data_IF_947479631284
#
_entry.id   IF_947479631284
#
_cell.length_a   1.000
_cell.length_b   1.000
_cell.length_c   1.000
_cell.angle_alpha   90.00
_cell.angle_beta   90.00
_cell.angle_gamma   90.00
#
_symmetry.space_group_name_H-M   'P 1'
#
loop_
_entity.id
_entity.type
_entity.pdbx_description
1 polymer ?
#
# COMPACT_ATOMS: atom_id res chain seq x y z
N UNK A 1 -13.80 59.47 48.90
CA UNK A 1 -14.74 58.72 47.84
C UNK A 1 -14.12 58.45 46.87
N UNK A 2 -13.04 57.30 46.76
CA UNK A 2 -12.27 57.15 45.70
C UNK A 2 -12.89 55.76 45.24
N UNK A 3 -13.29 55.44 44.11
CA UNK A 3 -14.20 54.24 43.00
C UNK A 3 -13.41 53.21 42.66
N UNK A 4 -13.14 51.96 43.28
CA UNK A 4 -12.48 50.86 42.59
C UNK A 4 -13.00 50.78 41.42
N UNK A 5 -12.10 50.89 40.29
CA UNK A 5 -12.31 50.35 39.23
C UNK A 5 -11.45 48.80 38.66
N UNK A 6 -12.43 47.53 38.52
CA UNK A 6 -11.92 46.71 38.26
C UNK A 6 -11.90 45.98 36.84
N UNK A 7 -11.03 45.83 36.41
CA UNK A 7 -10.24 45.43 34.93
C UNK A 7 -11.55 44.22 34.56
N UNK A 8 -12.12 44.69 33.61
CA UNK A 8 -13.01 43.86 32.79
C UNK A 8 -12.37 42.73 31.88
N UNK A 9 -11.42 42.39 32.07
CA UNK A 9 -10.13 41.30 31.77
C UNK A 9 -9.94 40.21 31.72
N UNK A 10 -10.62 39.72 33.04
CA UNK A 10 -10.72 38.51 33.84
C UNK A 10 -11.88 37.58 33.05
N UNK A 11 -12.73 38.02 32.51
CA UNK A 11 -13.97 37.13 31.71
C UNK A 11 -13.27 36.87 30.65
N UNK A 12 -12.97 37.24 29.91
CA UNK A 12 -12.50 37.29 28.68
C UNK A 12 -12.09 35.74 28.66
N UNK A 13 -10.59 35.70 28.97
CA UNK A 13 -9.94 34.50 29.12
C UNK A 13 -11.01 33.05 29.46
N UNK A 14 -11.69 33.02 30.65
CA UNK A 14 -12.47 31.80 30.65
C UNK A 14 -13.16 31.48 29.74
N UNK A 15 -13.90 31.92 28.98
CA UNK A 15 -14.90 31.71 27.89
C UNK A 15 -14.23 30.97 26.60
N UNK A 16 -13.00 31.33 26.43
CA UNK A 16 -12.03 30.60 25.60
C UNK A 16 -11.07 29.10 25.40
N UNK A 17 -11.68 29.02 26.96
CA UNK A 17 -11.07 27.52 27.34
C UNK A 17 -12.39 26.36 27.22
N UNK A 18 -13.25 26.34 26.85
CA UNK A 18 -14.46 25.43 26.77
C UNK A 18 -15.02 25.15 25.29
N UNK A 19 -13.96 25.21 24.25
CA UNK A 19 -14.41 24.46 23.04
C UNK A 19 -13.26 23.68 22.50
N UNK A 20 -12.17 22.97 23.75
CA UNK A 20 -11.95 21.58 23.52
C UNK A 20 -12.84 20.76 23.11
N UNK A 21 -13.50 20.51 22.22
CA UNK A 21 -14.03 19.61 21.34
C UNK A 21 -13.69 17.95 22.23
N UNK A 22 -14.33 17.81 23.08
CA UNK A 22 -14.09 15.87 23.98
C UNK A 22 -14.23 15.11 22.69
N UNK A 23 -12.72 14.83 21.62
CA UNK A 23 -13.31 13.87 20.62
C UNK A 23 -13.22 12.34 21.45
N UNK A 24 -14.72 11.98 21.84
CA UNK A 24 -15.07 10.79 22.31
C UNK A 24 -14.42 9.51 21.62
N UNK A 25 -13.38 9.27 22.22
CA UNK A 25 -12.81 7.79 22.19
C UNK A 25 -13.80 6.91 22.10
N UNK A 26 -14.58 6.25 21.42
CA UNK A 26 -15.81 5.18 21.15
C UNK A 26 -14.98 4.11 21.16
N UNK A 27 -15.12 3.20 23.18
CA UNK A 27 -14.57 2.12 22.92
C UNK A 27 -14.81 1.06 21.46
N UNK A 28 -13.47 0.49 21.37
CA UNK A 28 -13.74 -1.11 20.80
C UNK A 28 -14.76 -1.69 21.07
N UNK A 29 -15.70 -2.50 20.93
CA UNK A 29 -16.23 -3.98 21.18
C UNK A 29 -15.10 -4.87 20.83
N UNK A 30 -15.30 -5.54 22.02
CA UNK A 30 -14.32 -6.61 22.48
C UNK A 30 -13.68 -7.49 20.96
N UNK A 31 -12.73 -7.60 20.66
CA UNK A 31 -12.40 -8.08 19.56
C UNK A 31 -12.02 -9.50 19.90
N UNK A 32 -13.55 -9.99 20.04
CA UNK A 32 -13.55 -11.42 20.94
C UNK A 32 -13.67 -11.97 19.24
N UNK A 33 -12.81 -12.60 18.46
CA UNK A 33 -13.44 -13.69 17.38
C UNK A 33 -15.26 -13.86 17.89
N UNK A 34 -16.37 -13.08 17.06
CA UNK A 34 -17.85 -13.46 17.09
C UNK A 34 -17.91 -15.32 16.56
N UNK A 35 -18.50 -15.92 17.29
CA UNK A 35 -18.44 -17.39 17.06
C UNK A 35 -19.09 -17.11 15.61
N UNK A 36 -18.79 -18.20 14.76
CA UNK A 36 -19.13 -17.90 13.12
C UNK A 36 -20.59 -18.67 12.38
N UNK A 37 -21.02 -18.65 14.06
CA UNK A 37 -22.67 -19.10 13.68
C UNK A 37 -23.68 -18.00 13.71
N UNK A 38 -23.19 -16.84 14.28
CA UNK A 38 -23.91 -15.42 14.86
C UNK A 38 -24.15 -14.92 13.62
N UNK A 39 -23.43 -14.69 12.74
CA UNK A 39 -23.62 -13.66 11.61
C UNK A 39 -24.48 -14.10 10.24
N UNK A 40 -25.36 -13.95 10.12
CA UNK A 40 -26.26 -14.36 9.23
C UNK A 40 -25.78 -14.23 7.69
N UNK A 41 -25.36 -14.84 6.41
CA UNK A 41 -24.62 -14.99 5.34
C UNK A 41 -25.36 -13.64 4.61
N UNK A 42 -25.11 -12.42 5.35
CA UNK A 42 -25.63 -11.51 4.32
C UNK A 42 -24.08 -10.57 4.09
N UNK A 43 -23.54 -10.49 3.01
CA UNK A 43 -22.54 -10.06 2.17
C UNK A 43 -22.61 -8.34 2.48
N UNK A 44 -21.87 -7.83 3.69
CA UNK A 44 -21.92 -6.47 3.29
C UNK A 44 -20.68 -6.30 2.29
N UNK A 45 -21.53 -4.76 1.70
CA UNK A 45 -21.12 -4.23 0.52
C UNK A 45 -19.67 -3.67 0.87
N UNK A 46 -18.83 -3.80 0.45
CA UNK A 46 -17.59 -3.01 0.15
C UNK A 46 -17.92 -1.71 -0.43
N UNK A 47 -17.42 -0.18 0.22
CA UNK A 47 -17.32 0.84 0.27
C UNK A 47 -17.23 1.79 -1.29
N UNK A 48 -16.81 0.28 -2.08
CA UNK A 48 -16.47 0.75 -3.63
C UNK A 48 -17.16 -0.26 -4.47
N UNK A 49 -18.14 -1.17 -3.89
CA UNK A 49 -19.21 -1.80 -4.49
C UNK A 49 -19.94 -1.29 -5.38
N UNK A 50 -20.51 0.02 -5.74
CA UNK A 50 -20.91 0.68 -5.80
C UNK A 50 -20.32 0.94 -7.86
N UNK A 51 -19.15 0.69 -7.83
CA UNK A 51 -18.16 0.79 -8.99
C UNK A 51 -18.87 -0.01 -9.84
N UNK A 52 -19.28 -1.31 -9.50
CA UNK A 52 -19.83 -2.35 -10.34
C UNK A 52 -20.73 -2.28 -11.28
N UNK A 53 -21.35 -1.13 -11.25
CA UNK A 53 -23.09 -0.52 -12.21
C UNK A 53 -22.23 0.13 -13.39
N UNK A 54 -21.00 0.53 -13.54
CA UNK A 54 -20.30 1.13 -13.93
C UNK A 54 -19.91 0.30 -15.85
N UNK A 55 -20.18 -0.66 -15.28
CA UNK A 55 -19.56 -1.54 -16.63
C UNK A 55 -20.47 -1.01 -18.26
N UNK A 56 -18.90 -1.10 -19.06
CA UNK A 56 -19.08 -0.50 -20.04
C UNK A 56 -19.77 1.19 -20.33
N UNK A 57 -19.22 1.95 -19.27
CA UNK A 57 -19.35 3.38 -19.19
C UNK A 57 -18.29 3.64 -20.45
N UNK A 58 -18.29 4.79 -20.92
CA UNK A 58 -16.97 5.53 -22.05
C UNK A 58 -17.66 7.12 -21.80
N UNK A 59 -16.61 7.78 -22.78
CA UNK A 59 -16.14 8.73 -22.90
C UNK A 59 -17.57 9.29 -23.60
N UNK A 60 -18.08 10.71 -22.72
CA UNK A 60 -19.43 11.42 -23.26
C UNK A 60 -20.79 11.35 -22.84
N UNK A 61 -20.89 9.83 -21.83
CA UNK A 61 -21.78 9.45 -20.98
C UNK A 61 -21.84 10.13 -19.96
N UNK A 62 -23.08 9.87 -19.63
CA UNK A 62 -23.76 10.87 -18.30
C UNK A 62 -24.23 9.61 -17.37
N UNK A 63 -23.68 9.07 -16.63
CA UNK A 63 -24.15 7.63 -15.17
C UNK A 63 -24.15 8.54 -14.06
N UNK A 64 -24.99 8.07 -13.26
CA UNK A 64 -25.39 8.14 -11.91
C UNK A 64 -24.43 7.76 -10.86
N UNK A 65 -23.91 8.75 -10.21
CA UNK A 65 -22.21 8.08 -9.14
C UNK A 65 -21.14 8.23 -9.90
N UNK A 66 -20.79 8.41 -11.25
CA UNK A 66 -19.41 8.83 -11.64
C UNK A 66 -18.79 9.97 -10.94
N UNK A 67 -18.94 11.15 -10.72
CA UNK A 67 -18.60 11.74 -9.77
C UNK A 67 -18.27 10.95 -8.09
N UNK A 68 -18.38 9.78 -7.46
CA UNK A 68 -18.18 9.33 -6.73
C UNK A 68 -16.35 8.47 -7.34
N UNK A 69 -16.85 8.20 -8.46
CA UNK A 69 -16.08 7.35 -8.49
C UNK A 69 -14.39 8.59 -9.08
N UNK A 70 -14.24 10.04 -9.49
CA UNK A 70 -13.76 10.95 -9.92
C UNK A 70 -13.33 11.20 -8.43
N UNK A 71 -13.92 11.35 -7.27
CA UNK A 71 -13.17 11.42 -6.49
C UNK A 71 -12.33 10.51 -5.67
N UNK A 72 -12.53 8.84 -5.92
CA UNK A 72 -11.76 7.74 -5.80
C UNK A 72 -10.78 8.03 -6.48
N UNK A 73 -10.39 8.67 -8.08
CA UNK A 73 -9.38 9.29 -8.36
C UNK A 73 -8.42 10.07 -8.09
N UNK A 74 -9.33 11.29 -7.57
CA UNK A 74 -8.56 12.45 -6.80
C UNK A 74 -7.67 11.93 -5.58
N UNK A 75 -8.71 11.79 -4.92
CA UNK A 75 -8.18 11.40 -3.68
C UNK A 75 -6.86 10.13 -4.12
N UNK A 76 -6.40 9.12 -4.51
CA UNK A 76 -5.25 8.58 -5.43
C UNK A 76 -4.45 9.33 -6.19
N UNK A 77 -4.67 10.63 -6.47
CA UNK A 77 -4.12 11.30 -7.28
C UNK A 77 -4.13 11.56 -8.91
N UNK A 78 -4.50 10.18 -9.10
CA UNK A 78 -4.89 10.24 -11.01
C UNK A 78 -5.91 11.41 -11.27
N UNK A 79 -6.39 12.51 -10.64
CA UNK A 79 -7.26 13.31 -11.32
C UNK A 79 -6.53 14.47 -10.21
N UNK A 80 -5.83 15.66 -10.62
CA UNK A 80 -4.99 16.13 -9.50
C UNK A 80 -6.38 17.25 -9.93
N UNK A 81 -5.95 18.71 -8.58
CA UNK A 81 -6.86 19.58 -8.34
C UNK A 81 -8.57 19.49 -9.14
N UNK A 82 -8.81 18.21 -8.74
CA UNK A 82 -10.34 18.61 -9.03
C UNK A 82 -11.27 19.61 -8.28
N UNK A 83 -11.91 20.33 -8.39
CA UNK A 83 -13.05 21.61 -7.63
C UNK A 83 -14.16 20.49 -7.03
N UNK A 84 -13.93 20.64 -5.76
CA UNK A 84 -14.86 19.42 -5.02
C UNK A 84 -16.04 20.00 -5.36
N UNK A 85 -16.35 21.33 -6.19
CA UNK A 85 -17.83 21.40 -6.35
C UNK A 85 -18.85 21.19 -7.83
N UNK A 86 -17.78 20.56 -8.77
CA UNK A 86 -18.24 20.15 -10.03
C UNK A 86 -17.44 18.38 -10.29
N UNK A 87 -17.93 18.23 -9.37
CA UNK A 87 -18.21 15.99 -10.00
C UNK A 87 -18.90 16.13 -10.31
N UNK A 88 -19.11 16.10 -11.47
CA UNK A 88 -20.01 16.21 -12.89
C UNK A 88 -20.31 13.99 -12.58
N UNK A 89 -21.55 14.16 -13.10
CA UNK A 89 -21.60 12.53 -12.99
C UNK A 89 -21.55 12.52 -14.74
N UNK A 90 -21.11 12.86 -15.61
CA UNK A 90 -20.23 13.32 -16.37
C UNK A 90 -18.96 12.28 -17.26
N UNK A 91 -18.89 11.34 -17.39
CA UNK A 91 -17.39 10.41 -18.21
C UNK A 91 -16.80 11.60 -18.97
N UNK A 92 -16.03 12.37 -18.53
CA UNK A 92 -15.35 13.58 -19.29
C UNK A 92 -13.75 12.95 -19.28
N UNK A 93 -13.20 13.88 -20.27
CA UNK A 93 -11.61 13.73 -20.71
C UNK A 93 -10.73 13.46 -19.89
N UNK A 94 -10.63 14.14 -18.70
CA UNK A 94 -9.95 13.91 -16.52
C UNK A 94 -10.49 12.25 -16.35
N UNK A 95 -11.99 12.09 -16.44
CA UNK A 95 -11.89 10.56 -15.97
C UNK A 95 -10.84 9.57 -16.76
N UNK A 96 -11.21 9.48 -18.54
CA UNK A 96 -10.81 9.16 -19.35
C UNK A 96 -9.07 8.90 -18.90
N UNK A 97 -8.62 10.04 -19.35
CA UNK A 97 -7.09 9.95 -18.77
C UNK A 97 -6.54 9.54 -17.60
N UNK A 98 -6.92 9.21 -16.66
CA UNK A 98 -7.28 8.81 -15.11
C UNK A 98 -7.66 7.25 -14.88
N UNK A 99 -8.41 7.13 -15.87
CA UNK A 99 -8.54 5.10 -16.59
C UNK A 99 -7.30 5.02 -17.17
N UNK A 100 -6.98 5.25 -18.14
CA UNK A 100 -5.84 5.09 -18.77
C UNK A 100 -4.63 5.17 -18.02
N UNK A 101 -4.08 5.71 -17.08
CA UNK A 101 -3.75 6.18 -16.15
C UNK A 101 -2.74 4.85 -14.90
N UNK A 102 -4.34 4.89 -14.01
CA UNK A 102 -4.70 3.22 -13.45
C UNK A 102 -4.43 2.11 -14.03
N UNK A 103 -4.94 2.13 -15.21
CA UNK A 103 -5.25 0.84 -16.00
C UNK A 103 -3.07 0.49 -16.11
N UNK A 104 -2.61 1.60 -16.75
CA UNK A 104 -0.88 1.51 -16.74
C UNK A 104 -0.36 0.95 -15.43
N UNK A 105 -0.74 1.75 -14.35
CA UNK A 105 0.10 1.37 -13.22
C UNK A 105 -0.36 -0.02 -12.53
N UNK A 106 -1.58 -0.53 -12.87
CA UNK A 106 -1.68 -1.51 -12.36
C UNK A 106 -1.49 -2.74 -13.26
N UNK A 107 -1.01 -2.71 -14.33
CA UNK A 107 -0.73 -3.74 -15.90
C UNK A 107 -2.21 -3.84 -16.17
N UNK A 108 -3.06 -3.46 -16.60
CA UNK A 108 -4.32 -3.71 -16.84
C UNK A 108 -4.06 -3.18 -18.27
N UNK A 109 -5.14 -3.73 -19.27
CA UNK A 109 -5.24 -3.31 -20.64
C UNK A 109 -5.24 -1.62 -20.82
N UNK A 110 -4.76 -0.89 -21.47
CA UNK A 110 -5.02 0.82 -21.57
C UNK A 110 -5.95 0.91 -22.04
N UNK A 111 -7.16 1.14 -22.10
CA UNK A 111 -8.77 1.26 -22.58
C UNK A 111 -9.01 2.06 -22.56
N UNK A 112 -8.64 3.12 -21.43
CA UNK A 112 -9.59 4.44 -20.74
C UNK A 112 -10.99 4.16 -20.52
N UNK A 113 -11.61 2.74 -20.87
CA UNK A 113 -13.01 2.44 -20.59
C UNK A 113 -13.13 1.72 -19.19
N UNK A 114 -14.46 1.82 -18.30
CA UNK A 114 -14.86 0.94 -17.60
C UNK A 114 -14.98 -0.30 -17.73
N UNK A 115 -13.97 -1.15 -18.18
CA UNK A 115 -13.97 -2.23 -18.54
C UNK A 115 -14.11 -3.71 -17.57
N UNK A 116 -14.37 -4.97 -17.48
CA UNK A 116 -14.68 -5.67 -16.21
C UNK A 116 -13.45 -5.52 -15.73
N UNK A 117 -12.41 -6.16 -15.93
CA UNK A 117 -11.18 -6.40 -15.28
C UNK A 117 -10.47 -5.04 -14.62
N UNK A 118 -11.14 -3.48 -14.90
CA UNK A 118 -10.62 -2.26 -14.67
C UNK A 118 -11.73 -2.20 -13.01
N UNK A 119 -13.03 -2.48 -13.63
CA UNK A 119 -13.61 -2.64 -12.59
C UNK A 119 -14.06 -3.43 -11.38
N UNK A 120 -13.12 -4.79 -11.47
CA UNK A 120 -13.11 -5.52 -10.84
C UNK A 120 -11.75 -5.15 -9.50
N UNK A 121 -10.76 -4.69 -10.42
CA UNK A 121 -9.43 -3.94 -9.55
C UNK A 121 -10.05 -2.85 -8.57
N UNK A 122 -10.99 -1.67 -9.11
CA UNK A 122 -11.72 -0.69 -8.50
C UNK A 122 -11.73 -0.89 -7.23
N UNK A 123 -12.55 -2.21 -7.38
CA UNK A 123 -13.04 -2.28 -6.12
C UNK A 123 -12.63 -3.45 -4.79
N UNK A 124 -11.66 -3.92 -5.21
CA UNK A 124 -10.70 -4.08 -4.28
C UNK A 124 -10.14 -3.49 -3.04
N UNK A 125 -9.81 -4.07 -2.22
CA UNK A 125 -9.33 -3.03 -0.32
C UNK A 125 -8.38 -2.62 -0.86
N UNK A 126 -7.57 -1.65 0.09
CA UNK A 126 -6.55 -0.93 -0.65
C UNK A 126 -5.95 0.02 0.44
N UNK A 127 -4.79 0.41 0.69
CA UNK A 127 -3.98 1.18 0.71
C UNK A 127 -4.61 2.81 0.58
N UNK A 128 -4.82 3.82 1.17
CA UNK A 128 -4.83 4.78 1.64
C UNK A 128 -3.84 5.98 1.21
N UNK A 129 -2.93 5.61 0.95
CA UNK A 129 -1.60 6.47 0.31
C UNK A 129 -1.86 6.36 -1.49
N UNK A 130 -1.62 7.83 -1.77
CA UNK A 130 -2.23 8.16 -3.24
C UNK A 130 -0.47 7.47 -3.87
N UNK A 131 -1.33 6.92 -5.00
CA UNK A 131 -0.34 6.36 -6.28
C UNK A 131 0.15 7.30 -6.93
N UNK A 132 -0.10 9.03 -6.76
CA UNK A 132 0.32 9.94 -7.57
C UNK A 132 0.26 11.05 -6.83
N UNK A 133 1.90 11.55 -6.28
CA UNK A 133 2.09 12.74 -5.54
C UNK A 133 2.13 13.52 -6.57
N UNK A 134 2.07 14.49 -6.50
CA UNK A 134 2.35 15.76 -7.13
C UNK A 134 2.60 15.64 -8.82
N UNK A 135 2.09 14.84 -9.10
CA UNK A 135 2.02 14.49 -10.82
C UNK A 135 3.16 13.48 -10.84
N UNK A 136 3.80 13.17 -9.93
CA UNK A 136 4.57 11.74 -9.92
C UNK A 136 4.02 10.67 -9.42
N UNK A 137 4.22 9.80 -10.28
CA UNK A 137 3.50 8.31 -9.84
C UNK A 137 4.73 7.19 -9.03
N UNK A 138 4.32 7.18 -7.63
CA UNK A 138 4.59 6.24 -6.81
C UNK A 138 4.39 4.77 -6.96
N UNK A 139 4.26 4.65 -8.31
CA UNK A 139 4.00 3.05 -8.60
C UNK A 139 5.10 2.29 -9.60
N UNK A 140 6.30 3.48 -9.84
CA UNK A 140 7.33 3.10 -11.34
C UNK A 140 6.52 2.70 -12.11
N UNK A 141 5.38 2.27 -12.57
CA UNK A 141 4.80 2.05 -13.63
C UNK A 141 5.28 2.74 -15.02
N UNK A 142 5.36 2.11 -16.17
CA UNK A 142 5.67 2.72 -17.70
C UNK A 142 7.21 3.50 -17.22
N UNK A 143 8.09 3.12 -16.38
CA UNK A 143 9.73 3.89 -16.74
C UNK A 143 10.12 2.51 -17.49
N UNK A 144 10.76 3.34 -18.94
CA UNK A 144 11.18 2.12 -19.44
C UNK A 144 12.43 1.54 -18.94
N UNK A 145 12.89 -0.03 -19.01
CA UNK A 145 13.64 -0.71 -18.81
C UNK A 145 15.16 0.11 -19.44
N UNK A 146 16.10 0.83 -18.29
CA UNK A 146 17.36 1.47 -18.93
C UNK A 146 18.20 -0.03 -19.82
N UNK A 147 18.31 0.00 -20.72
CA UNK A 147 18.68 -0.91 -21.58
C UNK A 147 19.68 -0.71 -22.02
N UNK A 148 20.14 -1.70 -21.11
CA UNK A 148 22.01 -2.31 -21.30
C UNK A 148 22.36 -2.78 -21.22
N UNK A 149 22.42 -4.00 -22.44
CA UNK A 149 22.48 -5.63 -22.84
C UNK A 149 23.58 -6.48 -22.18
N UNK A 150 24.59 -6.28 -21.91
CA UNK A 150 25.17 -7.38 -21.07
C UNK A 150 25.24 -7.49 -19.62
N UNK A 151 23.83 -7.26 -18.69
CA UNK A 151 23.80 -7.65 -17.41
C UNK A 151 22.26 -8.16 -17.11
N UNK A 152 21.87 -9.60 -16.63
CA UNK A 152 20.45 -9.60 -16.32
C UNK A 152 19.83 -8.16 -15.76
N UNK A 153 18.74 -7.68 -16.10
CA UNK A 153 18.38 -6.32 -15.61
C UNK A 153 17.35 -6.86 -14.67
N UNK A 154 17.27 -6.78 -13.81
CA UNK A 154 15.88 -6.78 -13.09
C UNK A 154 15.53 -5.80 -13.01
N UNK A 155 14.66 -5.08 -13.14
CA UNK A 155 13.65 -4.17 -13.44
C UNK A 155 13.03 -3.83 -12.06
N UNK A 156 14.04 -2.44 -11.40
CA UNK A 156 13.23 -2.63 -10.03
C UNK A 156 11.78 -1.48 -9.93
N UNK A 157 10.92 -2.17 -9.54
CA UNK A 157 9.49 -1.85 -10.00
C UNK A 157 9.14 -0.94 -8.51
N UNK A 158 10.14 -1.07 -7.38
CA UNK A 158 9.56 0.11 -6.17
C UNK A 158 9.89 1.19 -6.77
N UNK A 159 9.12 1.68 -5.56
CA UNK A 159 9.27 3.61 -5.63
C UNK A 159 9.74 3.93 -4.23
N UNK A 160 9.91 5.29 -4.38
CA UNK A 160 9.75 5.70 -2.44
C UNK A 160 8.73 7.35 -3.18
N UNK A 161 8.51 7.88 -1.91
CA UNK A 161 7.58 9.10 -1.28
C UNK A 161 8.55 10.40 -2.19
N UNK A 162 7.84 11.00 -2.76
CA UNK A 162 8.82 12.17 -3.24
C UNK A 162 9.97 12.98 -2.25
N UNK A 163 10.74 13.06 -2.72
CA UNK A 163 12.05 13.54 -1.64
C UNK A 163 13.20 12.06 -1.31
N UNK A 164 12.37 11.14 -1.10
CA UNK A 164 13.10 10.44 -0.79
C UNK A 164 13.15 10.00 0.70
N UNK A 165 12.24 10.04 1.46
CA UNK A 165 12.11 10.60 3.13
C UNK A 165 12.70 9.25 3.86
N UNK A 166 13.74 9.39 4.39
CA UNK A 166 14.30 8.13 5.27
C UNK A 166 14.60 8.52 7.05
N UNK A 167 14.11 7.55 7.63
CA UNK A 167 14.77 7.95 9.23
C UNK A 167 16.78 8.08 8.66
N UNK A 168 17.02 9.35 10.12
CA UNK A 168 18.34 9.71 9.58
C UNK A 168 19.52 8.22 10.12
N UNK A 169 20.95 8.31 9.84
CA UNK A 169 21.77 7.35 9.81
C UNK A 169 21.60 7.38 11.68
N UNK A 170 21.61 8.23 12.20
CA UNK A 170 21.60 8.38 13.82
C UNK A 170 20.75 7.37 14.50
N UNK A 171 19.28 7.22 13.86
CA UNK A 171 17.73 6.63 14.13
C UNK A 171 17.68 5.43 13.34
N UNK A 172 18.49 4.73 13.56
CA UNK A 172 18.18 2.91 13.32
C UNK A 172 17.50 2.02 14.21
N UNK A 173 17.52 2.52 15.29
CA UNK A 173 16.70 1.89 16.61
C UNK A 173 15.23 2.54 16.92
N UNK A 174 14.25 2.01 16.33
CA UNK A 174 12.95 2.93 16.01
C UNK A 174 12.34 2.65 17.77
N UNK A 175 11.59 3.27 17.69
CA UNK A 175 10.14 3.01 18.87
C UNK A 175 9.56 3.17 18.11
N UNK A 176 8.08 2.37 18.71
CA UNK A 176 6.65 2.45 18.44
C UNK A 176 5.73 2.20 19.45
N UNK A 177 4.71 2.78 19.15
CA UNK A 177 3.77 2.79 20.27
C UNK A 177 2.12 3.00 19.89
N UNK A 178 1.43 2.07 20.35
CA UNK A 178 -0.08 2.35 20.41
C UNK A 178 -0.69 3.14 20.78
N UNK A 179 -1.73 3.78 20.17
CA UNK A 179 -2.64 4.78 20.75
C UNK A 179 -3.36 4.02 21.96
N UNK A 180 -3.34 4.52 23.14
CA UNK A 180 -3.42 4.30 23.91
C UNK A 180 -5.18 3.65 24.67
N UNK A 181 -5.99 4.65 23.82
CA UNK A 181 -7.43 4.52 24.04
C UNK A 181 -8.07 3.29 23.20
N UNK A 182 -7.57 2.64 22.39
CA UNK A 182 -7.26 1.34 21.79
C UNK A 182 -7.15 0.34 21.97
N UNK A 183 -6.97 0.16 23.48
CA UNK A 183 -6.82 -1.07 24.73
C UNK A 183 -6.18 -2.58 23.98
N UNK A 184 -5.23 -1.85 23.10
CA UNK A 184 -5.62 -3.56 22.03
C UNK A 184 -4.69 -4.27 22.90
N UNK A 185 -5.67 -5.98 22.70
CA UNK A 185 -4.68 -6.93 23.14
C UNK A 185 -3.30 -7.44 22.67
N UNK A 186 -2.63 -7.84 23.84
CA UNK A 186 -0.98 -8.84 23.30
C UNK A 186 -1.21 -9.64 22.04
N UNK A 187 -2.49 -10.60 21.57
CA UNK A 187 -2.34 -10.91 20.32
C UNK A 187 -2.09 -10.40 19.03
N UNK A 188 -3.37 -9.03 19.40
CA UNK A 188 -2.49 -7.90 18.36
C UNK A 188 -1.55 -7.26 18.12
N UNK A 189 -0.66 -6.38 19.22
CA UNK A 189 0.10 -6.22 19.15
C UNK A 189 1.35 -7.33 18.78
N UNK A 190 1.39 -8.59 19.22
CA UNK A 190 2.24 -9.28 18.56
C UNK A 190 2.69 -9.61 16.76
N UNK A 191 0.91 -9.36 16.28
CA UNK A 191 0.93 -9.17 14.63
C UNK A 191 1.59 -7.93 14.29
N UNK A 192 1.87 -6.64 15.07
CA UNK A 192 2.55 -5.78 14.22
C UNK A 192 4.78 -6.00 14.55
N UNK A 193 4.39 -6.77 15.74
CA UNK A 193 6.15 -7.45 16.05
C UNK A 193 6.47 -7.96 15.18
N UNK A 194 5.62 -9.10 14.75
CA UNK A 194 5.89 -9.92 13.46
C UNK A 194 6.21 -9.70 11.86
N UNK A 195 5.21 -8.20 12.06
CA UNK A 195 5.08 -7.36 10.38
C UNK A 195 6.84 -6.46 10.91
N UNK A 196 6.96 -5.84 11.82
CA UNK A 196 8.80 -4.96 12.20
C UNK A 196 9.80 -6.39 12.01
N UNK A 197 9.57 -7.13 12.24
CA UNK A 197 10.94 -8.21 12.35
C UNK A 197 10.93 -8.47 10.44
N UNK A 198 10.01 -8.56 10.29
CA UNK A 198 10.18 -8.65 8.37
C UNK A 198 11.10 -7.96 8.26
N UNK A 199 10.59 -6.71 7.95
CA UNK A 199 11.83 -5.45 7.89
C UNK A 199 12.86 -5.04 8.09
N UNK A 200 13.09 -5.62 9.91
CA UNK A 200 14.39 -5.69 10.43
C UNK A 200 15.35 -6.68 9.75
N UNK A 201 14.85 -7.72 9.31
CA UNK A 201 15.65 -9.44 8.64
C UNK A 201 16.09 -8.73 7.75
N UNK A 202 15.18 -7.72 6.44
CA UNK A 202 16.01 -7.45 5.18
C UNK A 202 16.91 -6.06 5.46
N UNK A 203 17.17 -5.30 6.40
CA UNK A 203 18.07 -4.20 7.05
C UNK A 203 18.62 -3.70 7.53
N UNK A 204 18.88 -2.67 8.43
CA UNK A 204 19.62 -3.14 9.80
C UNK A 204 19.17 -2.06 10.23
N UNK A 205 17.61 -1.99 10.20
CA UNK A 205 16.70 -1.39 11.41
C UNK A 205 16.56 -2.88 12.54
N UNK A 206 16.10 -1.61 13.31
CA UNK A 206 15.48 -1.95 14.64
C UNK A 206 14.40 -1.74 15.44
N UNK A 207 13.50 -2.31 15.86
CA UNK A 207 11.98 -1.64 16.03
C UNK A 207 11.88 -2.22 17.54
N UNK A 208 11.10 -1.57 18.26
CA UNK A 208 11.28 -1.68 19.92
C UNK A 208 9.86 -0.86 20.64
N UNK A 209 8.86 -1.47 20.61
CA UNK A 209 7.51 -1.18 21.36
C UNK A 209 7.99 -0.52 22.70
N UNK A 210 7.02 0.62 23.06
CA UNK A 210 7.72 1.28 23.92
C UNK A 210 6.03 1.68 24.61
N UNK A 211 5.62 2.46 25.93
CA UNK A 211 4.77 2.93 26.40
C UNK A 211 4.70 4.34 26.46
N UNK A 212 5.93 4.75 26.07
CA UNK A 212 5.19 6.21 25.98
C UNK A 212 5.66 6.75 24.15
N UNK A 213 4.14 6.88 24.06
CA UNK A 213 2.78 7.21 23.11
C UNK A 213 4.24 8.59 22.25
N UNK A 214 4.10 9.97 23.54
CA UNK A 214 4.03 10.79 23.12
C UNK A 214 5.31 11.07 22.23
N UNK A 215 6.29 10.27 22.84
CA UNK A 215 7.80 10.79 22.53
C UNK A 215 8.27 9.11 21.49
N UNK A 216 7.79 7.96 21.11
CA UNK A 216 7.80 7.01 20.01
C UNK A 216 7.84 7.73 18.66
N UNK A 217 8.81 6.91 17.95
CA UNK A 217 8.98 7.31 16.34
C UNK A 217 7.98 7.08 15.39
N UNK A 218 7.28 5.71 15.95
CA UNK A 218 6.04 5.20 15.04
C UNK A 218 5.17 5.48 16.32
N UNK A 219 3.81 5.83 15.38
CA UNK A 219 2.37 5.74 16.39
C UNK A 219 1.60 5.44 15.55
N UNK A 220 0.79 4.20 16.23
CA UNK A 220 -0.11 3.16 15.29
C UNK A 220 -1.50 3.12 16.24
N UNK A 221 -2.66 3.51 15.22
CA UNK A 221 -3.88 3.68 15.73
C UNK A 221 -4.88 2.79 15.02
N UNK A 222 -6.25 2.70 15.48
CA UNK A 222 -7.44 2.06 15.05
C UNK A 222 -8.18 3.38 14.82
N UNK A 223 -8.50 4.02 13.72
CA UNK A 223 -9.70 4.96 13.78
C UNK A 223 -10.81 4.83 12.48
N UNK A 224 -11.61 5.08 13.04
CA UNK A 224 -13.30 5.51 12.54
C UNK A 224 -13.32 6.55 11.64
N UNK A 225 -13.95 6.92 10.16
CA UNK A 225 -14.25 7.95 9.42
C UNK A 225 -13.13 8.67 9.22
N UNK A 226 -13.93 9.85 9.45
CA UNK A 226 -13.05 11.38 9.96
C UNK A 226 -12.43 11.55 11.31
N UNK A 227 -11.16 11.07 11.32
CA UNK A 227 -10.31 11.73 12.35
C UNK A 227 -9.14 12.59 12.48
N UNK A 228 -9.33 13.49 11.66
CA UNK A 228 -8.49 14.79 12.14
C UNK A 228 -6.92 15.11 11.12
N UNK A 229 -6.93 13.65 10.03
CA UNK A 229 -5.46 13.62 9.60
C UNK A 229 -5.84 14.33 8.07
N UNK A 230 -6.93 14.56 7.77
CA UNK A 230 -7.44 14.81 6.31
C UNK A 230 -7.74 13.72 5.08
N UNK A 231 -7.39 11.90 6.01
CA UNK A 231 -7.69 11.28 5.49
C UNK A 231 -8.61 10.14 5.76
N UNK A 232 -9.74 10.79 5.76
CA UNK A 232 -10.99 10.00 6.31
C UNK A 232 -11.03 8.41 5.54
N UNK A 233 -11.25 7.20 6.42
CA UNK A 233 -11.74 6.21 6.61
C UNK A 233 -13.37 5.87 5.80
N UNK A 234 -13.88 5.07 5.10
CA UNK A 234 -15.08 4.92 4.58
C UNK A 234 -15.45 3.54 5.03
N UNK A 235 -14.91 2.96 6.21
CA UNK A 235 -15.81 1.59 6.46
C UNK A 235 -15.60 0.23 5.82
N UNK A 236 -15.92 -0.61 5.38
CA UNK A 236 -15.96 -2.12 5.07
C UNK A 236 -15.18 -2.05 3.57
N UNK A 237 -14.33 -2.70 3.68
CA UNK A 237 -13.58 -3.10 2.32
C UNK A 237 -13.56 -1.77 1.50
N UNK A 238 -12.61 -0.47 2.09
CA UNK A 238 -12.40 0.04 1.46
C UNK A 238 -10.65 0.61 1.10
N UNK A 239 -10.39 1.48 2.15
CA UNK A 239 -9.18 2.06 2.78
C UNK A 239 -8.98 1.49 3.58
N UNK A 240 -8.27 -0.05 3.80
CA UNK A 240 -7.98 -0.53 4.78
C UNK A 240 -6.89 0.66 5.97
N UNK A 241 -5.98 1.34 5.72
CA UNK A 241 -5.08 1.78 6.52
C UNK A 241 -4.16 3.03 5.60
N UNK A 242 -3.12 3.94 6.18
CA UNK A 242 -2.81 4.91 5.54
C UNK A 242 -1.21 5.26 6.50
N UNK A 243 -0.13 5.12 5.95
CA UNK A 243 0.76 5.67 6.91
C UNK A 243 1.62 6.68 6.35
N UNK A 244 2.37 7.80 6.96
CA UNK A 244 3.13 9.06 6.52
C UNK A 244 4.47 8.54 6.57
N UNK A 245 5.40 8.89 5.36
CA UNK A 245 6.54 8.58 5.34
C UNK A 245 7.58 9.33 6.58
N UNK A 246 8.86 9.64 6.68
CA UNK A 246 9.87 9.69 7.69
C UNK A 246 9.44 11.08 7.31
N UNK A 247 9.83 11.65 8.09
CA UNK A 247 9.67 11.85 10.05
C UNK A 247 8.88 11.40 10.65
N UNK A 248 6.89 11.36 9.78
CA UNK A 248 6.28 11.74 10.73
C UNK A 248 5.49 9.94 11.35
N UNK A 249 5.77 9.27 10.99
CA UNK A 249 5.63 7.98 11.53
C UNK A 249 4.82 7.50 12.38
N UNK A 250 3.74 8.00 11.62
CA UNK A 250 1.89 8.28 11.68
C UNK A 250 1.30 6.83 11.16
N UNK A 251 0.55 5.72 11.52
CA UNK A 251 0.05 5.02 10.98
C UNK A 251 -1.25 4.06 11.55
N UNK A 252 -2.36 4.62 10.55
CA UNK A 252 -3.46 4.67 11.01
C UNK A 252 -4.46 3.36 10.01
N UNK A 253 -4.99 2.62 11.34
CA UNK A 253 -5.67 1.68 10.03
C UNK A 253 -7.48 1.70 10.73
N UNK A 254 -8.17 1.43 9.39
CA UNK A 254 -9.47 1.51 9.74
C UNK A 254 -10.16 0.42 10.58
N UNK A 255 -10.49 1.11 11.73
CA UNK A 255 -11.24 0.12 12.97
C UNK A 255 -12.49 -0.75 12.68
N UNK A 256 -13.42 -0.17 11.57
CA UNK A 256 -14.72 -0.60 10.83
C UNK A 256 -14.39 -2.01 9.86
N UNK A 257 -12.71 -2.09 9.75
CA UNK A 257 -12.57 -3.32 9.07
C UNK A 257 -13.21 -4.41 10.24
N UNK A 258 -13.25 -5.98 9.19
CA UNK A 258 -13.49 -6.99 9.42
C UNK A 258 -11.71 -7.82 9.92
N UNK A 259 -11.22 -7.27 10.56
CA UNK A 259 -9.96 -7.55 11.01
C UNK A 259 -9.50 -9.46 10.98
N UNK A 260 -8.82 -9.92 10.39
CA UNK A 260 -8.54 -11.43 10.91
C UNK A 260 -7.34 -11.07 11.72
N UNK A 261 -7.09 -11.31 13.00
CA UNK A 261 -5.79 -11.66 14.11
C UNK A 261 -5.16 -12.75 13.72
N UNK A 262 -5.32 -14.14 13.94
CA UNK A 262 -4.77 -15.33 13.98
C UNK A 262 -5.48 -16.17 12.69
N UNK A 263 -4.96 -17.37 12.60
CA UNK A 263 -5.81 -18.57 11.88
C UNK A 263 -5.63 -18.17 10.47
N UNK A 264 -6.11 -19.48 9.77
CA UNK A 264 -6.04 -19.24 8.09
C UNK A 264 -7.39 -18.61 8.08
N UNK A 265 -6.80 -17.23 7.32
CA UNK A 265 -8.42 -16.96 6.68
C UNK A 265 -8.86 -16.38 5.44
N UNK A 266 -7.94 -17.98 4.16
CA UNK A 266 -8.77 -18.16 3.50
C UNK A 266 -10.14 -19.05 4.08
N UNK A 267 -10.32 -19.66 5.14
CA UNK A 267 -11.39 -20.48 5.95
C UNK A 267 -12.22 -19.71 6.45
N UNK A 268 -12.13 -18.02 6.70
CA UNK A 268 -12.96 -17.49 7.00
C UNK A 268 -14.40 -17.38 6.27
N UNK A 269 -15.43 -17.51 7.34
CA UNK A 269 -17.11 -17.41 6.96
C UNK A 269 -17.26 -15.59 6.56
N UNK A 270 -16.83 -14.77 6.86
CA UNK A 270 -16.60 -13.37 6.55
C UNK A 270 -15.85 -13.08 5.02
N UNK A 271 -16.47 -12.63 4.33
CA UNK A 271 -16.48 -12.58 2.80
C UNK A 271 -15.26 -11.37 2.86
N UNK A 272 -15.93 -10.26 3.95
CA UNK A 272 -14.97 -9.51 4.16
C UNK A 272 -13.80 -9.23 4.77
N UNK A 273 -13.21 -10.29 5.08
CA UNK A 273 -12.41 -10.69 5.81
C UNK A 273 -11.05 -9.97 5.50
N UNK A 274 -10.31 -9.16 6.21
CA UNK A 274 -8.83 -8.79 5.76
C UNK A 274 -8.15 -8.90 6.95
N UNK A 275 -6.63 -9.49 6.61
CA UNK A 275 -5.54 -10.14 7.43
C UNK A 275 -4.66 -8.80 7.97
N UNK A 276 -4.83 -8.81 8.72
CA UNK A 276 -4.09 -7.47 9.54
C UNK A 276 -2.61 -7.17 9.33
N UNK A 277 -2.27 -8.52 9.56
CA UNK A 277 -0.56 -8.45 9.51
C UNK A 277 -0.19 -8.16 8.09
N UNK A 278 -0.57 -8.74 7.06
CA UNK A 278 -0.50 -8.31 5.20
C UNK A 278 -0.70 -7.25 5.52
N UNK A 279 -1.56 -6.16 6.15
CA UNK A 279 -1.93 -4.11 6.11
C UNK A 279 -0.81 -3.99 6.59
N UNK A 280 -0.31 -4.47 7.73
CA UNK A 280 0.40 -3.84 9.09
C UNK A 280 1.93 -4.11 7.92
N UNK A 281 2.74 -5.38 7.42
CA UNK A 281 3.46 -5.21 6.80
C UNK A 281 3.82 -4.21 5.64
N UNK A 282 2.71 -4.32 4.94
CA UNK A 282 2.83 -2.62 3.81
C UNK A 282 2.55 -1.66 4.46
N UNK A 283 2.35 -1.21 5.14
CA UNK A 283 1.74 0.25 5.87
C UNK A 283 3.40 0.62 7.11
N UNK A 284 4.30 -0.34 7.18
CA UNK A 284 5.63 -0.53 7.62
C UNK A 284 6.47 0.28 6.40
N UNK A 285 6.68 -0.69 5.34
CA UNK A 285 6.91 -0.06 3.93
C UNK A 285 7.33 1.44 3.84
N UNK A 286 5.74 2.08 3.89
CA UNK A 286 5.73 3.47 4.05
C UNK A 286 5.78 4.51 4.94
N UNK A 287 5.59 3.75 6.63
CA UNK A 287 6.74 4.23 7.44
C UNK A 287 8.20 4.32 7.20
N UNK A 288 8.29 3.73 5.83
CA UNK A 288 10.12 3.61 6.09
C UNK A 288 10.66 4.13 4.90
N UNK A 289 9.54 4.92 3.94
CA UNK A 289 9.95 5.81 2.73
C UNK A 289 9.81 4.92 1.65
N UNK A 290 9.26 3.50 1.59
CA UNK A 290 8.78 3.40 0.51
C UNK A 290 7.45 3.54 -0.07
N UNK A 291 7.40 3.97 -1.41
CA UNK A 291 5.97 4.31 -1.97
C UNK A 291 5.43 3.24 -2.45
N UNK A 292 4.48 2.88 -3.43
CA UNK A 292 3.85 1.35 -3.55
C UNK A 292 4.84 0.92 -4.85
N UNK A 293 4.47 -0.43 -5.42
CA UNK A 293 4.76 -1.27 -6.21
C UNK A 293 3.42 -1.51 -7.49
N UNK A 294 4.70 -1.49 -8.83
CA UNK A 294 3.70 -2.42 -9.68
C UNK A 294 3.37 -3.88 -9.67
N UNK A 295 3.92 -4.42 -9.05
CA UNK A 295 4.60 -5.90 -8.89
C UNK A 295 3.27 -6.42 -7.79
N UNK A 296 2.30 -7.43 -8.57
CA UNK A 296 1.22 -7.58 -7.60
C UNK A 296 1.70 -8.65 -6.28
N UNK A 297 3.10 -9.38 -6.36
CA UNK A 297 3.49 -10.10 -5.49
C UNK A 297 4.36 -9.58 -4.60
N UNK A 298 4.82 -8.02 -5.06
CA UNK A 298 5.18 -7.17 -3.78
C UNK A 298 4.15 -7.01 -2.59
N UNK A 299 4.86 -6.96 -1.15
CA UNK A 299 3.80 -6.10 -0.52
C UNK A 299 3.91 -4.44 -0.58
N UNK A 300 4.21 -4.18 -1.22
CA UNK A 300 3.85 -2.68 -1.33
C UNK A 300 3.10 -2.16 -2.49
N UNK A 301 2.73 -3.54 -3.34
CA UNK A 301 1.77 -3.59 -4.08
C UNK A 301 0.16 -2.99 -3.59
N UNK A 302 -0.40 -1.90 -3.45
CA UNK A 302 -1.36 -1.09 -2.85
C UNK A 302 -3.15 -1.94 -2.55
N UNK A 303 -2.94 -3.07 -3.24
CA UNK A 303 -4.17 -3.82 -3.48
C UNK A 303 -3.99 -5.07 -2.56
N UNK A 304 -5.12 -5.36 -1.78
CA UNK A 304 -5.35 -6.75 -1.42
C UNK A 304 -6.64 -7.73 -1.86
N UNK A 305 -7.22 -8.53 -1.83
CA UNK A 305 -8.18 -8.99 -2.03
C UNK A 305 -8.33 -9.79 -0.28
N UNK A 306 -9.85 -9.79 -0.37
CA UNK A 306 -10.05 -10.20 1.18
C UNK A 306 -9.99 -11.58 1.19
N UNK A 307 -9.39 -12.01 2.45
CA UNK A 307 -9.67 -13.53 2.68
C UNK A 307 -8.11 -13.97 2.26
N UNK A 308 -7.34 -13.10 1.88
CA UNK A 308 -5.65 -13.57 1.18
C UNK A 308 -4.92 -12.98 2.78
N UNK A 309 -4.02 -13.43 2.63
CA UNK A 309 -2.67 -13.29 3.33
C UNK A 309 -1.55 -13.31 2.47
N UNK A 310 -1.02 -12.16 2.55
CA UNK A 310 0.18 -11.51 1.64
C UNK A 310 1.64 -10.83 2.37
N UNK A 311 2.22 -11.79 3.18
CA UNK A 311 3.03 -11.07 4.70
C UNK A 311 4.98 -11.54 4.02
N UNK A 312 5.15 -11.79 3.62
CA UNK A 312 6.82 -12.17 2.69
C UNK A 312 7.27 -11.03 1.92
N UNK A 313 7.93 -10.33 1.92
CA UNK A 313 8.70 -9.40 1.49
C UNK A 313 8.85 -10.19 0.02
N UNK A 314 8.35 -9.49 -0.99
CA UNK A 314 8.98 -9.73 -2.24
C UNK A 314 10.73 -9.33 -2.76
N UNK A 315 11.10 -9.65 -3.76
CA UNK A 315 12.48 -9.17 -3.88
C UNK A 315 12.22 -7.89 -4.11
N UNK A 316 11.50 -7.28 -5.19
CA UNK A 316 11.20 -5.57 -5.36
C UNK A 316 10.97 -4.95 -4.08
N UNK A 317 10.62 -5.43 -2.91
CA UNK A 317 10.28 -5.01 -1.54
C UNK A 317 11.91 -4.90 -1.07
N UNK A 318 12.42 -6.00 -0.56
CA UNK A 318 13.55 -6.16 -0.58
C UNK A 318 14.65 -5.30 -1.18
N UNK A 319 14.87 -4.82 -2.19
CA UNK A 319 15.59 -4.17 -3.15
C UNK A 319 15.80 -2.89 -2.66
N UNK A 320 13.74 -2.49 -2.80
CA UNK A 320 14.03 -1.29 -2.16
C UNK A 320 14.04 -0.53 -0.92
N UNK A 321 13.77 -1.21 -0.30
CA UNK A 321 14.22 -0.87 1.38
C UNK A 321 15.69 -1.12 1.68
N UNK A 322 16.86 -1.86 1.25
CA UNK A 322 17.96 -1.72 1.10
C UNK A 322 18.56 -0.71 0.12
N UNK A 323 17.95 -0.39 -0.37
CA UNK A 323 18.01 0.89 -0.99
C UNK A 323 18.30 2.17 -0.40
N UNK A 324 17.30 2.44 0.41
CA UNK A 324 17.31 3.33 1.73
C UNK A 324 18.00 3.18 2.80
N UNK A 325 18.40 1.84 3.40
CA UNK A 325 18.60 1.50 4.84
C UNK A 325 20.05 0.64 4.56
N UNK A 326 20.83 0.11 3.44
CA UNK A 326 21.42 -1.19 3.06
C UNK A 326 20.90 -2.39 4.06
N UNK A 327 21.35 -3.16 3.46
CA UNK A 327 20.97 -4.84 3.76
C UNK A 327 21.69 -5.01 5.08
N UNK A 328 20.49 -5.79 5.47
CA UNK A 328 21.20 -6.49 6.96
C UNK A 328 22.18 -7.67 6.30
N UNK A 329 24.03 -7.49 6.69
CA UNK A 329 24.68 -8.44 6.59
C UNK A 329 24.16 -10.03 7.13
N UNK A 330 23.08 -10.89 8.04
CA UNK A 330 22.90 -11.54 8.13
C UNK A 330 21.69 -12.21 6.98
N UNK A 331 21.21 -11.13 6.44
CA UNK A 331 19.75 -11.68 5.27
C UNK A 331 20.01 -12.44 4.74
N UNK A 332 19.60 -13.96 4.38
CA UNK A 332 20.22 -14.94 3.74
C UNK A 332 19.51 -15.24 2.11
N UNK A 333 18.49 -14.68 1.95
CA UNK A 333 17.80 -13.67 0.91
C UNK A 333 16.75 -15.16 0.85
N UNK A 334 16.20 -15.69 1.60
CA UNK A 334 15.04 -16.67 1.60
C UNK A 334 13.53 -15.83 2.11
N UNK A 335 13.45 -15.16 0.52
CA UNK A 335 12.08 -14.53 0.30
C UNK A 335 11.83 -15.63 -0.41
N UNK A 336 10.86 -16.15 -0.28
CA UNK A 336 10.42 -17.29 -1.08
C UNK A 336 10.59 -17.26 -2.84
N UNK A 337 11.31 -17.74 -3.37
CA UNK A 337 11.51 -17.31 -4.56
C UNK A 337 10.47 -18.12 -5.49
N UNK A 338 9.56 -17.23 -5.96
CA UNK A 338 8.35 -17.35 -6.91
C UNK A 338 9.49 -16.82 -8.14
N UNK A 339 9.59 -18.27 -8.97
CA UNK A 339 10.29 -18.22 -9.99
C UNK A 339 9.51 -17.52 -10.91
N UNK A 340 9.50 -15.83 -11.64
CA UNK A 340 8.77 -15.69 -12.64
C UNK A 340 8.32 -16.75 -13.97
N UNK A 341 7.10 -16.66 -13.75
CA UNK A 341 6.24 -17.42 -14.94
C UNK A 341 6.39 -16.68 -15.96
N UNK A 342 7.06 -16.97 -16.95
CA UNK A 342 7.35 -16.86 -18.03
C UNK A 342 6.03 -16.77 -18.98
N UNK A 343 5.23 -16.10 -19.08
CA UNK A 343 4.01 -16.11 -19.96
C UNK A 343 3.89 -14.98 -20.87
N UNK A 344 4.90 -14.76 -21.49
CA UNK A 344 4.87 -13.47 -22.87
C UNK A 344 4.65 -14.99 -23.99
N UNK A 345 2.61 -14.84 -24.11
CA UNK A 345 2.95 -15.52 -25.28
C UNK A 345 2.66 -14.09 -26.59
N UNK A 346 4.22 -13.95 -27.00
CA UNK A 346 4.19 -13.65 -28.63
C UNK A 346 3.12 -14.49 -29.92
N UNK A 347 2.13 -14.30 -29.96
CA UNK A 347 1.71 -14.44 -31.41
C UNK A 347 1.81 -13.62 -32.10
N UNK A 348 2.95 -13.89 -32.87
CA UNK A 348 2.91 -13.18 -34.60
C UNK A 348 3.16 -14.89 -35.72
N UNK A 349 2.34 -15.14 -36.18
CA UNK A 349 2.41 -15.84 -37.30
C UNK A 349 3.49 -15.51 -38.29
N UNK A 350 3.62 -16.12 -38.66
CA UNK A 350 4.06 -16.40 -40.43
C UNK A 350 4.89 -17.48 -40.84
N UNK A 351 4.88 -18.49 -41.11
CA UNK A 351 5.01 -19.17 -42.29
C UNK A 351 6.16 -19.86 -42.40
N UNK A 352 6.76 -20.65 -42.93
CA UNK A 352 6.66 -22.50 -44.25
C UNK A 352 8.43 -22.41 -44.31
N UNK A 353 8.50 -23.85 -43.88
CA UNK A 353 9.06 -25.02 -44.94
C UNK A 353 10.83 -25.19 -44.84
N UNK A 354 10.26 -26.37 -43.74
CA UNK A 354 11.16 -28.00 -44.26
C UNK A 354 12.48 -27.58 -43.87
N UNK A 355 12.89 -28.94 -43.62
CA UNK A 355 14.34 -29.34 -43.61
C UNK A 355 14.70 -30.59 -42.42
N UNK A 356 14.54 -31.61 -42.49
CA UNK A 356 15.44 -32.67 -41.20
C UNK A 356 16.80 -32.61 -41.30
N UNK A 357 17.08 -33.07 -40.31
CA UNK A 357 18.25 -34.18 -39.98
C UNK A 357 18.77 -33.74 -39.08
N UNK A 358 18.73 -35.47 -38.05
CA UNK A 358 19.30 -35.50 -36.55
C UNK A 358 21.05 -35.63 -37.08
N UNK A 359 21.96 -35.49 -36.05
CA UNK A 359 22.85 -35.70 -35.43
C UNK A 359 22.85 -35.99 -33.79
N UNK A 360 22.67 -36.96 -33.19
CA UNK A 360 23.83 -37.16 -32.14
C UNK A 360 25.15 -36.77 -31.93
N UNK A 361 26.20 -36.76 -30.96
CA UNK A 361 26.94 -37.08 -30.68
C UNK A 361 27.95 -35.67 -29.51
N UNK A 362 28.10 -36.17 -28.30
CA UNK A 362 28.68 -35.61 -27.07
C UNK A 362 30.11 -35.74 -27.35
N UNK A 363 30.59 -35.53 -26.01
CA UNK A 363 31.44 -34.61 -25.28
C UNK A 363 33.21 -35.19 -25.34
N UNK A 364 33.67 -33.51 -25.34
CA UNK A 364 35.33 -33.89 -25.14
C UNK A 364 35.88 -32.67 -24.85
N UNK A 365 36.42 -32.15 -23.42
CA UNK A 365 37.65 -32.18 -22.38
C UNK A 365 38.50 -31.54 -23.39
N UNK A 366 39.04 -30.75 -22.23
CA UNK A 366 40.50 -30.07 -21.55
C UNK A 366 41.14 -29.47 -22.32
N UNK A 367 42.07 -28.71 -21.87
CA UNK A 367 43.27 -28.33 -21.88
C UNK A 367 43.55 -27.17 -22.03
N UNK A 368 43.96 -25.74 -21.74
CA UNK A 368 45.33 -25.52 -21.08
C UNK A 368 46.32 -24.81 -21.19
N UNK A 369 46.70 -23.94 -20.49
CA UNK A 369 48.36 -23.26 -20.97
C UNK A 369 48.33 -22.36 -22.21
N UNK A 370 48.92 -21.08 -21.95
CA UNK A 370 49.81 -20.71 -20.86
C UNK A 370 50.87 -20.03 -21.15
N UNK A 371 51.19 -18.89 -20.83
CA UNK A 371 52.96 -17.89 -20.79
C UNK A 371 52.74 -16.85 -22.27
N UNK A 372 53.08 -15.89 -21.76
CA UNK A 372 54.01 -15.27 -21.34
C UNK A 372 54.42 -13.70 -22.11
N UNK A 373 54.24 -12.67 -21.30
CA UNK A 373 55.43 -11.95 -21.14
C UNK A 373 55.58 -10.65 -22.17
N UNK A 374 56.24 -9.73 -22.07
CA UNK A 374 56.84 -8.22 -22.18
C UNK A 374 56.37 -7.40 -23.06
N UNK A 375 56.49 -6.11 -22.04
CA UNK A 375 57.19 -5.48 -22.64
C UNK A 375 56.74 -4.13 -23.80
N UNK A 376 56.19 -2.91 -23.86
CA UNK A 376 57.17 -1.59 -23.28
C UNK A 376 56.02 -0.63 -22.71
#
# INVERSE_FOLDING_TARGET
>A
MTRLQFPLHLFAIALCLSSLSQTSARFFPNISPTPSYLVPNATIPGAWDAFKHFGNCHAGEKVDGLGKLKKYFNRFGYIPNLPTANLTDEFDDDLEAALKTYQKNFNLNVTGELDGPTLEHLVKPRCGNPDIVNGTTTMNSGKPASYNATKFHTVSHYSFFPGTPVWPENRRDLTYAFVPENELSDTVKSVFVGAFQRWSEATTLTFTETTSFDSADIKIGFFKGDHGDGEPFDGVLGTLAHAFSPPSGRFHLDAEENWVITGDISKSSVTSAVDLESVAVHEIGHLLGLGHSSVEEAIMYPTIASRTKKVELANDDVLGIQSLYGANPSYDGTTSSSTPSNQARDTSAAGDHLGSTQRLWGPSVLLAVGFLLLLF
#
